data_IF_897213419528
#
_entry.id   IF_897213419528
#
_cell.length_a   1.000
_cell.length_b   1.000
_cell.length_c   1.000
_cell.angle_alpha   90.00
_cell.angle_beta   90.00
_cell.angle_gamma   90.00
#
_symmetry.space_group_name_H-M   'P 1'
#
loop_
_entity.id
_entity.type
_entity.pdbx_description
1 polymer ?
#
# COMPACT_ATOMS: atom_id res chain seq x y z
N UNK A 1 -7.87 -3.32 8.23
CA UNK A 1 -6.91 -4.79 8.89
C UNK A 1 -8.08 -5.37 9.41
N UNK A 2 -7.56 -7.24 10.18
CA UNK A 2 -8.40 -7.55 10.88
C UNK A 2 -8.94 -7.05 12.15
N UNK A 3 -10.34 -7.49 13.02
CA UNK A 3 -10.68 -7.17 14.35
C UNK A 3 -9.80 -7.45 15.36
N UNK A 4 -9.46 -8.81 15.07
CA UNK A 4 -8.62 -9.25 16.26
C UNK A 4 -7.00 -8.71 16.41
N UNK A 5 -6.90 -7.36 15.47
CA UNK A 5 -5.30 -6.64 15.67
C UNK A 5 -5.07 -5.93 17.13
N UNK A 6 -4.50 -6.07 17.79
CA UNK A 6 -4.19 -5.13 19.25
C UNK A 6 -4.30 -3.74 18.70
N UNK A 7 -4.04 -3.07 18.03
CA UNK A 7 -4.44 -2.00 17.75
C UNK A 7 -6.06 -1.40 18.07
N UNK A 8 -7.20 -2.74 18.16
CA UNK A 8 -8.29 -2.69 18.29
C UNK A 8 -8.64 -2.60 19.67
N UNK A 9 -8.23 -2.80 20.93
CA UNK A 9 -8.12 -3.31 21.86
C UNK A 9 -9.48 -3.10 22.86
N UNK A 10 -10.49 -3.50 22.84
CA UNK A 10 -11.38 -2.60 23.10
C UNK A 10 -12.51 -1.24 23.05
N UNK A 11 -12.02 -0.94 21.29
CA UNK A 11 -12.75 -0.29 20.23
C UNK A 11 -13.84 -0.77 19.87
N UNK A 12 -14.77 -0.21 19.96
CA UNK A 12 -16.23 -0.75 19.20
C UNK A 12 -16.30 -0.75 17.72
N UNK A 13 -17.05 -1.90 16.85
CA UNK A 13 -16.75 -2.07 15.70
C UNK A 13 -16.86 -1.19 15.29
N UNK A 14 -17.87 -0.36 15.29
CA UNK A 14 -18.29 0.53 14.61
C UNK A 14 -17.67 1.99 14.71
N UNK A 15 -16.46 1.56 14.95
CA UNK A 15 -15.21 2.80 15.07
C UNK A 15 -13.84 2.45 14.32
N UNK A 16 -13.81 0.92 14.80
CA UNK A 16 -12.87 0.19 14.24
C UNK A 16 -12.97 0.49 13.00
N UNK A 17 -14.24 -0.17 11.88
CA UNK A 17 -14.19 0.61 10.52
C UNK A 17 -14.31 1.85 10.23
N UNK A 18 -13.86 2.95 10.68
CA UNK A 18 -13.55 4.51 10.76
C UNK A 18 -11.91 4.69 10.81
N UNK A 19 -10.91 3.67 10.74
CA UNK A 19 -9.48 3.85 10.90
C UNK A 19 -8.99 4.24 11.85
N UNK A 20 -7.38 4.49 12.20
CA UNK A 20 -6.70 4.99 12.63
C UNK A 20 -7.01 6.20 13.52
N UNK A 21 -7.58 7.65 12.61
CA UNK A 21 -7.98 8.45 13.05
C UNK A 21 -8.99 7.92 14.36
N UNK A 22 -9.96 7.61 13.72
CA UNK A 22 -11.00 7.26 14.77
C UNK A 22 -11.31 6.71 15.79
N UNK A 23 -10.10 5.55 15.74
CA UNK A 23 -9.48 5.04 16.82
C UNK A 23 -8.89 5.78 17.70
N UNK A 24 -8.05 6.16 16.82
CA UNK A 24 -7.34 7.06 18.01
C UNK A 24 -8.07 8.43 19.09
N UNK A 25 -8.99 8.84 18.18
CA UNK A 25 -9.65 9.77 19.05
C UNK A 25 -10.71 9.37 19.93
N UNK A 26 -11.10 7.52 19.96
CA UNK A 26 -11.85 7.05 20.93
C UNK A 26 -10.91 6.53 22.02
N UNK A 27 -9.60 5.88 21.93
CA UNK A 27 -8.71 5.55 22.44
C UNK A 27 -7.86 6.91 23.66
N UNK A 28 -7.23 7.58 22.69
CA UNK A 28 -6.32 8.95 22.88
C UNK A 28 -4.86 8.02 23.42
N UNK A 29 -4.23 8.89 23.81
CA UNK A 29 -2.20 7.94 23.17
C UNK A 29 -2.22 7.82 25.07
N UNK A 30 -2.56 7.72 25.43
CA UNK A 30 -2.21 7.22 26.84
C UNK A 30 -2.82 5.33 26.81
N UNK A 31 -3.97 5.10 25.88
CA UNK A 31 -4.13 3.62 25.29
C UNK A 31 -3.52 3.14 23.93
N UNK A 32 -4.40 4.63 23.12
CA UNK A 32 -3.69 4.21 21.58
C UNK A 32 -2.20 4.36 21.24
N UNK A 33 -1.42 4.82 21.66
CA UNK A 33 -0.17 4.64 21.79
C UNK A 33 0.40 3.57 22.18
N UNK A 34 0.60 2.69 23.07
CA UNK A 34 0.29 1.39 23.33
C UNK A 34 0.41 -0.06 22.65
N UNK A 35 -1.49 0.19 22.24
CA UNK A 35 -1.85 -0.73 21.41
C UNK A 35 -1.63 -0.70 19.77
N UNK A 36 -0.68 0.69 19.11
CA UNK A 36 -0.56 0.49 18.02
C UNK A 36 1.20 0.23 18.27
N UNK A 37 1.59 0.52 19.22
CA UNK A 37 3.32 0.08 19.24
C UNK A 37 3.00 -1.83 19.35
N UNK A 38 2.33 -2.44 20.16
CA UNK A 38 1.87 -3.66 20.59
C UNK A 38 1.81 -4.29 19.07
N UNK A 39 0.49 -3.97 18.26
CA UNK A 39 0.71 -4.13 16.85
C UNK A 39 1.68 -4.23 16.12
N UNK A 40 2.54 -2.92 16.08
CA UNK A 40 3.63 -2.62 15.35
C UNK A 40 4.91 -3.45 15.31
N UNK A 41 5.06 -4.23 16.71
CA UNK A 41 5.86 -5.23 17.22
C UNK A 41 5.71 -6.51 17.16
N UNK A 42 4.16 -6.92 16.68
CA UNK A 42 4.43 -7.89 16.85
C UNK A 42 3.37 -8.81 15.38
N UNK A 43 3.07 -7.64 14.37
CA UNK A 43 2.25 -8.19 13.37
C UNK A 43 3.47 -8.57 12.07
N UNK A 44 4.50 -7.43 11.90
CA UNK A 44 5.24 -7.52 10.92
C UNK A 44 6.36 -7.92 11.46
N UNK A 45 7.11 -8.93 11.33
CA UNK A 45 8.94 -9.05 12.09
C UNK A 45 9.63 -9.58 10.92
N UNK A 46 11.31 -10.02 11.38
CA UNK A 46 12.44 -10.54 10.72
C UNK A 46 11.72 -11.56 9.48
N UNK A 47 11.13 -12.56 10.52
CA UNK A 47 10.71 -13.90 10.47
C UNK A 47 10.04 -13.71 8.96
N UNK A 48 9.33 -12.32 8.80
CA UNK A 48 8.12 -12.32 7.59
C UNK A 48 8.83 -11.38 6.37
N UNK A 49 10.13 -11.65 6.51
CA UNK A 49 10.68 -10.93 5.34
C UNK A 49 11.40 -12.38 4.67
N UNK A 50 12.10 -13.19 5.62
CA UNK A 50 12.39 -14.33 6.15
C UNK A 50 11.79 -15.39 5.30
N UNK A 51 10.41 -15.50 5.57
CA UNK A 51 9.55 -16.13 4.81
C UNK A 51 8.99 -15.73 3.24
N UNK A 52 8.72 -14.73 3.46
CA UNK A 52 8.91 -13.65 1.61
C UNK A 52 9.84 -14.50 0.98
N UNK A 53 10.79 -14.72 1.52
CA UNK A 53 12.82 -14.67 0.31
C UNK A 53 12.29 -16.18 0.14
N UNK A 54 11.85 -17.14 1.24
CA UNK A 54 11.79 -18.74 1.09
C UNK A 54 10.81 -18.71 0.15
N UNK A 55 9.81 -17.80 -0.40
CA UNK A 55 8.31 -18.19 -0.86
C UNK A 55 9.00 -17.48 -2.44
N UNK A 56 10.70 -16.91 -2.82
CA UNK A 56 10.79 -16.40 -3.84
C UNK A 56 10.12 -15.12 -4.39
N UNK A 57 9.39 -14.71 -3.43
CA UNK A 57 9.20 -13.12 -3.54
C UNK A 57 10.69 -12.30 -3.23
N UNK A 58 10.44 -10.93 -4.02
CA UNK A 58 11.61 -9.92 -3.99
C UNK A 58 11.06 -8.79 -3.46
N UNK A 59 10.13 -8.54 -3.36
CA UNK A 59 9.24 -6.72 -3.52
C UNK A 59 8.34 -6.88 -2.21
N UNK A 60 8.64 -5.68 -1.40
CA UNK A 60 7.06 -5.54 -0.54
C UNK A 60 6.93 -3.96 -0.53
N UNK A 61 5.44 -4.27 -0.93
CA UNK A 61 5.11 -2.95 -0.90
C UNK A 61 4.65 -2.52 0.82
N UNK A 62 5.17 -1.02 0.91
CA UNK A 62 4.98 -1.09 2.27
C UNK A 62 3.94 -0.01 2.59
N UNK A 63 2.63 -0.11 2.90
CA UNK A 63 1.81 1.15 3.11
C UNK A 63 2.33 1.93 4.48
N UNK A 64 2.07 3.51 3.93
CA UNK A 64 1.84 4.37 5.08
C UNK A 64 1.01 5.62 5.33
N UNK A 65 1.14 6.06 6.51
CA UNK A 65 0.34 7.08 6.32
C UNK A 65 0.86 8.48 6.64
N UNK A 66 0.93 9.70 6.06
CA UNK A 66 1.46 10.74 5.92
C UNK A 66 1.95 11.31 7.14
N UNK A 67 1.24 10.95 8.17
CA UNK A 67 1.95 11.21 9.58
C UNK A 67 2.92 11.33 10.08
N UNK A 68 3.53 9.32 9.29
CA UNK A 68 4.90 8.77 9.32
C UNK A 68 5.87 9.96 9.35
N UNK A 69 5.63 11.26 8.70
CA UNK A 69 6.54 12.36 8.48
C UNK A 69 7.05 13.03 9.77
N UNK A 70 5.93 13.21 10.61
CA UNK A 70 5.79 13.77 11.79
C UNK A 70 5.39 15.03 11.66
N UNK A 71 5.28 15.96 10.30
CA UNK A 71 4.93 17.04 10.85
C UNK A 71 3.93 17.01 9.20
N UNK A 72 2.91 18.14 9.16
CA UNK A 72 1.86 18.37 8.26
C UNK A 72 2.85 20.53 7.66
N UNK A 73 2.56 20.43 6.21
CA UNK A 73 2.84 21.44 5.95
C UNK A 73 2.14 22.30 4.72
N UNK A 74 1.21 21.30 4.45
CA UNK A 74 -0.25 21.95 3.28
C UNK A 74 -0.65 23.47 3.25
N UNK A 75 -1.27 24.09 2.63
CA UNK A 75 -1.66 25.37 3.10
C UNK A 75 -3.00 25.03 3.48
N UNK A 76 -3.41 25.87 4.58
CA UNK A 76 -5.14 25.47 4.59
C UNK A 76 -5.56 24.68 5.67
N UNK A 77 -4.04 23.82 5.97
CA UNK A 77 -4.80 22.42 6.55
C UNK A 77 -4.22 22.51 8.01
N UNK A 78 -5.22 21.97 9.07
CA UNK A 78 -4.51 21.92 10.27
C UNK A 78 -2.97 21.12 10.30
N UNK A 79 -1.77 22.13 10.89
CA UNK A 79 -0.51 21.77 10.91
C UNK A 79 0.04 20.09 11.99
N UNK A 80 -1.10 20.56 13.28
CA UNK A 80 -1.21 19.65 14.24
C UNK A 80 -1.97 18.06 13.93
N UNK A 81 -2.44 18.16 12.79
CA UNK A 81 -3.76 16.86 12.52
C UNK A 81 -3.10 15.61 12.66
N UNK A 82 -1.27 15.39 12.12
CA UNK A 82 -0.57 14.27 12.19
C UNK A 82 -1.00 13.58 14.03
N UNK A 83 -1.15 14.76 14.78
CA UNK A 83 -0.35 14.36 16.10
C UNK A 83 -1.48 13.48 16.73
N UNK A 84 -2.55 13.23 16.12
CA UNK A 84 -4.03 12.49 16.26
C UNK A 84 -3.64 11.05 15.96
N UNK A 85 -2.58 10.65 15.55
CA UNK A 85 -2.18 9.14 14.87
C UNK A 85 -1.09 9.02 15.92
N UNK A 86 -1.20 7.30 15.85
CA UNK A 86 0.07 6.69 16.57
C UNK A 86 1.17 6.55 16.70
N UNK A 87 2.54 7.30 17.76
CA UNK A 87 4.01 7.66 16.83
C UNK A 87 4.85 6.46 16.70
N UNK A 88 5.93 6.88 16.49
CA UNK A 88 7.48 5.86 16.41
C UNK A 88 6.88 4.67 15.19
N UNK A 89 6.10 4.94 14.14
CA UNK A 89 5.76 4.21 12.65
C UNK A 89 6.88 4.15 12.25
N UNK A 90 7.77 5.24 11.93
CA UNK A 90 9.03 5.42 11.13
C UNK A 90 10.33 4.54 11.26
N UNK A 91 10.24 4.25 12.75
CA UNK A 91 11.22 3.08 13.03
C UNK A 91 10.90 2.05 12.41
N UNK A 92 9.75 1.50 12.32
CA UNK A 92 9.52 0.21 11.26
C UNK A 92 9.80 0.14 10.19
N UNK A 93 9.77 1.25 9.80
CA UNK A 93 9.61 1.25 8.17
C UNK A 93 11.53 1.45 7.93
N UNK A 94 12.14 2.06 8.84
CA UNK A 94 13.49 2.13 9.16
C UNK A 94 14.27 0.69 9.08
N UNK A 95 13.22 0.12 9.89
CA UNK A 95 14.54 -1.39 10.42
C UNK A 95 13.86 -2.25 9.08
N UNK A 96 12.28 -2.10 8.62
CA UNK A 96 12.37 -3.07 7.24
C UNK A 96 13.20 -2.91 6.75
N UNK A 97 13.37 -1.71 6.31
CA UNK A 97 14.61 -0.61 4.81
C UNK A 97 15.73 -1.37 5.11
N UNK A 98 16.38 -0.99 6.25
CA UNK A 98 17.74 -0.65 6.59
C UNK A 98 18.52 -2.85 6.77
N UNK A 99 17.70 -3.11 7.79
CA UNK A 99 17.66 -4.33 8.73
C UNK A 99 17.33 -5.57 7.85
N UNK A 100 15.81 -5.51 7.59
CA UNK A 100 15.45 -6.74 7.37
C UNK A 100 15.47 -7.20 5.76
N UNK A 101 15.12 -6.33 4.51
CA UNK A 101 15.09 -6.12 3.38
C UNK A 101 16.42 -6.46 3.00
N UNK A 102 17.35 -5.65 3.29
CA UNK A 102 18.66 -6.15 2.91
C UNK A 102 19.31 -7.26 3.05
N UNK A 103 18.86 -8.23 4.33
CA UNK A 103 19.39 -9.21 4.98
C UNK A 103 18.72 -10.35 3.91
N UNK A 104 17.12 -10.38 3.71
CA UNK A 104 16.65 -11.21 2.90
C UNK A 104 16.52 -10.66 1.39
N UNK A 105 17.33 -10.35 0.74
CA UNK A 105 16.94 -9.57 -0.65
C UNK A 105 16.39 -9.29 -1.09
N UNK A 106 15.06 -8.77 -0.86
CA UNK A 106 14.00 -7.86 -0.91
C UNK A 106 13.96 -6.66 -1.26
N UNK A 107 13.49 -6.08 -2.24
CA UNK A 107 13.36 -4.62 -2.40
C UNK A 107 12.10 -3.82 -1.75
N UNK A 108 12.17 -2.67 -1.50
CA UNK A 108 10.57 -1.92 -0.54
C UNK A 108 10.11 -0.83 -1.46
N UNK A 109 9.11 -0.91 -1.95
CA UNK A 109 8.17 0.19 -2.24
C UNK A 109 7.23 0.72 -1.42
N UNK A 110 8.04 2.22 -0.89
CA UNK A 110 6.78 2.72 -0.15
C UNK A 110 5.39 3.45 -0.41
N UNK A 111 4.10 2.49 -0.18
CA UNK A 111 3.09 3.04 -0.47
C UNK A 111 2.53 4.45 0.19
N UNK A 112 2.49 5.51 -0.03
CA UNK A 112 1.22 6.55 0.29
C UNK A 112 -0.13 5.97 0.00
N UNK A 113 -0.19 5.73 1.54
CA UNK A 113 -2.04 5.15 1.47
C UNK A 113 -3.00 6.00 1.95
N UNK A 114 -2.29 6.35 3.41
CA UNK A 114 -3.65 7.24 3.72
C UNK A 114 -3.02 9.08 3.39
N UNK A 115 -2.37 9.57 2.83
CA UNK A 115 -1.90 11.02 2.28
C UNK A 115 -2.48 11.85 3.31
N UNK A 116 -2.57 13.22 3.11
CA UNK A 116 -3.11 14.62 3.95
C UNK A 116 -4.60 14.88 3.05
N UNK A 117 -5.24 14.26 3.26
CA UNK A 117 -8.23 14.59 2.63
C UNK A 117 -9.41 13.21 2.14
N UNK A 118 -9.06 12.26 2.76
CA UNK A 118 -9.62 10.94 2.35
C UNK A 118 -9.66 10.51 0.95
N UNK A 119 -8.71 9.86 -0.43
CA UNK A 119 -8.44 10.16 -1.67
C UNK A 119 -9.91 9.00 -2.22
N UNK A 120 -10.34 8.28 -1.28
CA UNK A 120 -11.10 7.23 -2.00
C UNK A 120 -12.68 7.20 -1.01
N UNK A 121 -12.51 7.69 0.30
CA UNK A 121 -13.86 7.70 1.22
C UNK A 121 -13.25 6.18 2.23
N UNK A 122 -12.49 5.55 1.60
CA UNK A 122 -12.13 3.75 2.87
C UNK A 122 -11.54 4.35 3.95
N UNK A 123 -11.63 3.56 5.15
CA UNK A 123 -10.82 3.69 6.37
C UNK A 123 -9.54 4.06 6.56
N UNK A 124 -8.47 3.23 5.65
CA UNK A 124 -7.52 3.01 4.82
C UNK A 124 -6.72 4.20 4.58
N UNK A 125 -7.77 5.59 3.94
CA UNK A 125 -7.21 6.61 3.06
C UNK A 125 -7.31 8.27 3.67
N UNK A 126 -6.98 8.71 3.12
CA UNK A 126 -6.71 10.33 3.69
C UNK A 126 -6.05 11.20 2.77
N UNK A 127 -6.60 12.75 2.53
CA UNK A 127 -6.20 13.50 1.26
C UNK A 127 -4.33 13.34 0.78
N UNK A 128 -4.10 14.49 -0.39
CA UNK A 128 -2.72 14.45 -0.94
C UNK A 128 -2.27 15.50 -0.63
N UNK A 129 -0.94 14.95 -0.44
CA UNK A 129 0.70 15.77 0.35
C UNK A 129 1.65 15.27 -0.42
N UNK A 130 2.24 15.85 -1.79
CA UNK A 130 3.39 15.40 -2.18
C UNK A 130 4.80 15.78 -1.67
N UNK A 131 4.54 16.35 -0.37
CA UNK A 131 5.89 16.61 0.75
C UNK A 131 6.22 15.70 1.35
N UNK A 132 4.90 14.82 1.43
CA UNK A 132 5.26 13.73 2.60
C UNK A 132 5.86 12.52 1.27
N UNK A 133 5.90 12.47 0.36
CA UNK A 133 6.00 11.59 -0.80
C UNK A 133 7.37 11.44 -0.72
N UNK A 134 8.12 13.31 -1.26
CA UNK A 134 9.31 14.22 -1.34
C UNK A 134 10.38 13.62 0.20
N UNK A 135 9.53 13.78 0.91
CA UNK A 135 10.91 13.90 2.54
C UNK A 135 10.49 11.88 2.53
N UNK A 136 9.84 11.15 2.25
CA UNK A 136 10.21 9.60 2.17
C UNK A 136 11.42 9.31 1.12
N UNK A 137 11.31 9.70 0.19
CA UNK A 137 12.40 9.58 -1.24
C UNK A 137 13.22 10.18 -0.79
N UNK A 138 13.59 11.61 -0.28
CA UNK A 138 14.54 11.98 0.56
C UNK A 138 15.67 11.43 1.60
N UNK A 139 15.12 10.64 2.15
CA UNK A 139 15.21 9.85 3.52
C UNK A 139 15.63 8.89 3.03
N UNK A 140 15.34 7.87 2.19
CA UNK A 140 15.74 6.62 1.78
C UNK A 140 16.84 6.42 0.49
N UNK A 141 16.72 7.17 -0.37
CA UNK A 141 17.16 7.31 -1.58
C UNK A 141 19.17 7.18 -1.80
N UNK A 142 19.57 7.78 -0.86
CA UNK A 142 20.94 8.34 -0.85
C UNK A 142 21.87 7.02 -0.26
N UNK A 143 21.52 6.06 0.46
CA UNK A 143 22.25 5.12 1.27
C UNK A 143 21.32 3.37 1.48
N UNK A 144 20.43 3.95 1.31
CA UNK A 144 19.49 2.74 2.39
C UNK A 144 19.61 1.31 0.65
N UNK A 145 20.44 0.61 0.56
CA UNK A 145 20.27 -0.34 -0.37
C UNK A 145 18.76 -1.16 -0.79
N UNK A 146 17.89 -1.07 -0.33
CA UNK A 146 16.69 -1.71 -0.37
C UNK A 146 15.40 -0.74 -0.87
N UNK A 147 15.98 0.32 -0.87
CA UNK A 147 14.34 1.12 -0.99
C UNK A 147 14.65 0.96 -2.61
N UNK A 148 13.33 1.10 -3.14
CA UNK A 148 13.18 0.57 -4.59
C UNK A 148 12.80 1.99 -5.15
N UNK A 149 11.43 2.86 -4.37
CA UNK A 149 11.07 3.72 -5.09
C UNK A 149 9.47 3.76 -3.73
N UNK A 150 8.71 4.77 -4.23
CA UNK A 150 7.28 5.49 -3.78
C UNK A 150 6.22 5.06 -4.65
N UNK A 151 5.34 4.25 -4.59
CA UNK A 151 3.79 4.52 -4.83
C UNK A 151 3.22 5.65 -4.32
N UNK A 152 3.17 7.20 -5.41
CA UNK A 152 2.91 8.18 -5.25
C UNK A 152 0.94 7.91 -4.23
N UNK A 153 0.11 7.62 -4.18
CA UNK A 153 -0.66 7.53 -3.76
C UNK A 153 -1.67 6.23 -4.23
N UNK A 154 -2.07 5.58 -3.19
CA UNK A 154 -3.20 4.51 -3.39
C UNK A 154 -4.44 4.67 -3.39
N UNK A 155 -5.22 3.40 -4.73
CA UNK A 155 -6.37 3.98 -4.74
C UNK A 155 -7.07 5.09 -5.02
N UNK A 156 -7.13 6.53 -5.06
CA UNK A 156 -7.77 7.38 -5.61
C UNK A 156 -9.14 7.05 -6.40
N UNK A 157 -10.42 7.90 -5.93
CA UNK A 157 -11.40 6.99 -6.30
C UNK A 157 -12.45 8.13 -5.73
N UNK A 158 -13.96 7.75 -6.19
CA UNK A 158 -14.80 8.67 -5.47
C UNK A 158 -14.98 9.79 -6.24
N UNK A 159 -15.17 11.02 -5.72
CA UNK A 159 -14.97 12.42 -6.48
C UNK A 159 -14.11 13.13 -6.56
N UNK A 160 -12.53 12.25 -6.93
CA UNK A 160 -11.52 12.66 -7.00
C UNK A 160 -11.50 13.43 -8.14
N UNK A 161 -11.04 14.75 -8.33
CA UNK A 161 -10.67 14.97 -9.75
C UNK A 161 -9.24 14.83 -10.42
N UNK A 162 -9.91 14.24 -11.96
CA UNK A 162 -8.49 13.59 -12.77
C UNK A 162 -7.70 14.26 -13.04
N UNK A 163 -7.71 16.26 -13.00
CA UNK A 163 -6.62 17.09 -13.57
C UNK A 163 -5.78 17.20 -12.71
N UNK A 164 -6.49 17.39 -11.11
CA UNK A 164 -6.10 17.99 -9.79
C UNK A 164 -5.09 16.51 -9.38
N UNK A 165 -5.55 15.39 -9.45
CA UNK A 165 -4.96 13.83 -9.59
C UNK A 165 -3.82 13.86 -10.21
N UNK A 166 -3.72 14.13 -11.64
CA UNK A 166 -2.49 14.42 -12.96
C UNK A 166 -1.89 15.17 -12.76
N UNK A 167 -1.96 16.37 -11.75
CA UNK A 167 -1.36 17.24 -11.71
C UNK A 167 -0.18 17.10 -10.48
N UNK A 168 -1.01 16.28 -9.26
CA UNK A 168 -0.26 15.85 -8.00
C UNK A 168 1.11 15.13 -8.53
N UNK A 169 0.66 14.22 -9.25
CA UNK A 169 1.70 13.35 -9.72
C UNK A 169 2.85 13.85 -10.74
N UNK A 170 2.59 15.23 -11.89
CA UNK A 170 3.42 15.79 -11.89
C UNK A 170 4.31 16.57 -11.23
N UNK A 171 3.76 17.59 -10.43
CA UNK A 171 4.14 18.18 -8.88
C UNK A 171 5.18 17.23 -8.04
N UNK A 172 4.57 15.94 -7.81
CA UNK A 172 5.67 14.50 -6.95
C UNK A 172 6.62 14.67 -7.61
N UNK A 173 6.82 14.26 -9.28
CA UNK A 173 7.87 13.73 -9.98
C UNK A 173 8.70 14.90 -9.96
N UNK A 174 8.57 15.97 -10.76
CA UNK A 174 9.02 17.38 -10.58
C UNK A 174 9.93 17.89 -9.26
N UNK A 175 9.47 17.45 -7.86
CA UNK A 175 9.97 17.48 -6.66
C UNK A 175 10.98 16.34 -6.17
N UNK A 176 10.49 15.47 -6.71
CA UNK A 176 10.99 14.06 -6.80
C UNK A 176 12.94 14.07 -7.28
N UNK A 177 12.58 14.08 -8.83
CA UNK A 177 13.50 13.97 -9.83
C UNK A 177 15.07 15.19 -9.71
N UNK A 178 14.40 15.98 -8.79
CA UNK A 178 15.36 16.80 -8.62
C UNK A 178 16.59 16.19 -7.55
N UNK A 179 16.76 15.09 -7.17
CA UNK A 179 17.49 14.68 -6.63
C UNK A 179 17.84 12.59 -6.53
N UNK A 180 16.58 12.53 -7.35
CA UNK A 180 16.25 10.74 -6.82
C UNK A 180 15.52 10.16 -7.96
N UNK A 181 16.33 9.44 -8.75
CA UNK A 181 15.79 8.25 -9.96
C UNK A 181 15.43 6.67 -9.72
N UNK A 182 14.97 6.92 -8.56
CA UNK A 182 14.00 5.79 -7.99
C UNK A 182 12.83 5.85 -8.36
N UNK A 183 11.92 4.50 -8.49
CA UNK A 183 10.84 3.99 -9.25
C UNK A 183 9.89 4.55 -8.43
N UNK A 184 8.85 5.41 -9.50
CA UNK A 184 7.73 6.07 -9.03
C UNK A 184 6.67 5.39 -9.43
N UNK A 185 5.72 5.20 -8.92
CA UNK A 185 4.52 4.88 -9.40
C UNK A 185 3.34 5.51 -9.32
N UNK A 186 2.66 5.68 -10.34
CA UNK A 186 1.21 6.11 -10.30
C UNK A 186 0.13 5.11 -10.71
N UNK A 187 -1.50 5.50 -10.20
CA UNK A 187 -2.26 4.75 -9.55
C UNK A 187 -3.52 5.71 -10.02
N UNK A 188 -4.29 4.99 -11.65
CA UNK A 188 -5.36 5.31 -12.03
C UNK A 188 -6.50 5.85 -11.08
N UNK A 189 -7.91 6.51 -11.30
CA UNK A 189 -8.72 6.59 -10.71
C UNK A 189 -9.61 4.81 -10.81
N UNK A 190 -9.95 4.37 -9.33
CA UNK A 190 -10.24 2.84 -9.34
C UNK A 190 -10.82 1.92 -10.16
N UNK A 191 -12.08 2.67 -10.88
CA UNK A 191 -12.68 2.23 -12.38
C UNK A 191 -12.31 2.74 -13.37
N UNK A 192 -10.62 3.47 -13.76
CA UNK A 192 -9.70 3.33 -14.65
C UNK A 192 -8.70 2.04 -14.64
N UNK A 193 -8.52 1.64 -13.86
CA UNK A 193 -7.45 0.36 -13.64
C UNK A 193 -7.17 -0.86 -14.15
N UNK A 194 -6.91 -0.57 -15.74
CA UNK A 194 -6.73 -1.62 -16.65
C UNK A 194 -5.61 -1.63 -17.94
N UNK A 195 -5.46 -2.01 -18.83
CA UNK A 195 -4.77 -2.20 -19.75
C UNK A 195 -5.43 -1.37 -21.23
N UNK A 196 -6.76 -1.02 -20.60
CA UNK A 196 -7.62 -0.27 -22.41
C UNK A 196 -7.90 1.07 -21.98
N UNK A 197 -7.46 1.68 -20.52
CA UNK A 197 -7.40 3.24 -20.72
C UNK A 197 -6.58 3.97 -21.13
N UNK A 198 -6.80 4.34 -22.89
CA UNK A 198 -5.88 5.23 -23.60
C UNK A 198 -5.03 6.27 -22.44
N UNK A 199 -5.64 7.11 -21.72
CA UNK A 199 -5.43 8.30 -21.39
C UNK A 199 -4.51 8.62 -20.22
N UNK A 200 -4.98 7.02 -19.24
CA UNK A 200 -4.06 6.65 -18.42
C UNK A 200 -2.40 5.97 -18.71
N UNK A 201 -2.63 5.00 -19.84
CA UNK A 201 -1.40 4.40 -20.22
C UNK A 201 -0.56 4.98 -21.21
N UNK A 202 -1.12 6.40 -21.75
CA UNK A 202 -0.45 7.40 -22.21
C UNK A 202 0.62 8.73 -21.41
N UNK A 203 0.31 8.42 -19.66
CA UNK A 203 0.46 9.56 -18.46
C UNK A 203 1.73 8.92 -18.68
N UNK A 204 2.45 10.47 -18.35
CA UNK A 204 3.75 10.15 -18.08
C UNK A 204 4.52 9.68 -19.15
N UNK A 205 4.57 9.67 -20.51
CA UNK A 205 4.91 8.79 -21.27
C UNK A 205 6.69 9.18 -21.34
N UNK A 206 7.85 7.98 -21.50
CA UNK A 206 9.32 8.27 -22.56
C UNK A 206 9.22 8.84 -23.64
N UNK A 207 9.98 9.51 -24.00
CA UNK A 207 11.38 9.71 -23.13
C UNK A 207 11.01 11.09 -21.84
N UNK A 208 9.96 11.38 -21.98
CA UNK A 208 9.78 12.89 -20.80
C UNK A 208 9.78 12.32 -19.69
N UNK A 209 9.01 11.36 -19.47
CA UNK A 209 9.36 10.61 -18.07
C UNK A 209 10.12 9.50 -17.93
N UNK A 210 11.03 9.24 -16.92
CA UNK A 210 11.76 7.95 -16.53
C UNK A 210 11.29 7.30 -14.75
N UNK A 211 11.73 6.06 -15.14
CA UNK A 211 11.42 4.92 -13.76
C UNK A 211 9.85 5.57 -13.51
N UNK A 212 9.08 5.66 -14.19
CA UNK A 212 7.82 5.56 -13.59
C UNK A 212 7.18 4.36 -14.17
N UNK A 213 5.80 3.58 -13.24
CA UNK A 213 4.93 2.73 -13.73
C UNK A 213 3.64 3.04 -13.29
N UNK A 214 2.53 2.14 -13.78
CA UNK A 214 1.70 1.92 -13.73
C UNK A 214 1.10 1.10 -12.57
N UNK A 215 0.61 1.29 -11.68
CA UNK A 215 0.13 0.39 -10.29
C UNK A 215 -1.54 0.44 -10.82
N UNK A 216 -1.86 -0.48 -10.40
CA UNK A 216 -3.85 -1.18 -10.71
C UNK A 216 -3.56 -2.60 -9.47
N UNK A 217 -4.54 -2.34 -9.23
CA UNK A 217 -5.39 -3.16 -8.53
C UNK A 217 -6.68 -3.80 -8.78
N UNK A 218 -6.46 -5.35 -8.89
CA UNK A 218 -7.19 -6.34 -9.36
C UNK A 218 -7.96 -7.30 -8.03
N UNK A 219 -8.65 -6.96 -7.55
CA UNK A 219 -9.54 -7.90 -6.61
C UNK A 219 -10.42 -8.67 -7.30
N UNK A 220 -10.94 -9.93 -7.14
CA UNK A 220 -11.73 -10.64 -7.76
C UNK A 220 -12.92 -11.00 -6.73
N UNK A 221 -13.02 -10.47 -5.27
CA UNK A 221 -13.77 -10.90 -4.47
C UNK A 221 -15.27 -10.63 -4.26
N UNK A 222 -15.36 -9.96 -5.22
CA UNK A 222 -16.83 -8.76 -5.01
C UNK A 222 -17.54 -9.80 -6.24
N UNK A 223 -16.84 -10.62 -7.27
CA UNK A 223 -18.11 -11.02 -8.38
C UNK A 223 -16.98 -11.08 -9.44
N UNK A 224 -17.25 -11.83 -10.43
CA UNK A 224 -16.50 -11.67 -11.93
C UNK A 224 -17.26 -11.48 -13.23
N UNK A 225 -18.20 -10.22 -12.84
CA UNK A 225 -18.85 -9.60 -13.79
C UNK A 225 -18.26 -9.16 -15.34
N UNK A 226 -16.87 -8.95 -14.96
CA UNK A 226 -16.39 -8.97 -16.49
C UNK A 226 -14.81 -8.99 -16.57
N UNK A 227 -14.70 -10.57 -16.44
CA UNK A 227 -13.51 -11.20 -17.00
C UNK A 227 -14.07 -12.35 -17.24
N UNK A 228 -14.12 -12.50 -18.84
CA UNK A 228 -14.32 -14.34 -18.64
C UNK A 228 -12.43 -14.78 -19.39
N UNK A 229 -12.74 -15.79 -19.16
CA UNK A 229 -11.69 -16.67 -19.74
C UNK A 229 -10.05 -16.60 -18.36
N UNK A 230 -10.51 -16.26 -16.60
CA UNK A 230 -9.78 -16.95 -16.33
C UNK A 230 -10.23 -18.61 -15.81
N UNK A 231 -10.08 -19.28 -16.74
CA UNK A 231 -10.50 -20.76 -16.76
C UNK A 231 -9.56 -21.72 -16.22
N UNK A 232 -9.46 -22.11 -15.20
CA UNK A 232 -8.24 -22.88 -14.42
C UNK A 232 -9.50 -24.49 -14.82
N UNK A 233 -8.88 -24.95 -15.52
CA UNK A 233 -8.76 -26.72 -15.86
C UNK A 233 -10.08 -25.96 -16.40
N UNK A 234 -11.27 -25.43 -17.24
CA UNK A 234 -11.76 -25.48 -17.83
C UNK A 234 -13.09 -25.24 -17.13
N UNK A 235 -12.77 -24.63 -15.92
CA UNK A 235 -14.10 -24.17 -14.71
C UNK A 235 -13.75 -23.06 -14.65
N UNK A 236 -15.14 -22.27 -14.30
CA UNK A 236 -15.58 -21.05 -13.74
C UNK A 236 -15.48 -21.14 -12.23
N UNK A 237 -14.54 -20.53 -11.57
CA UNK A 237 -14.52 -20.42 -10.18
C UNK A 237 -15.03 -19.62 -9.40
N UNK A 238 -16.55 -19.37 -9.55
CA UNK A 238 -16.96 -18.07 -9.31
C UNK A 238 -17.86 -18.03 -7.56
N UNK A 239 -17.67 -16.81 -7.27
CA UNK A 239 -17.90 -16.55 -5.74
C UNK A 239 -17.35 -17.49 -4.62
N UNK A 240 -17.09 -16.67 -3.46
CA UNK A 240 -16.53 -16.58 -2.52
C UNK A 240 -16.44 -17.29 -1.48
N UNK A 241 -17.14 -18.35 -1.48
CA UNK A 241 -18.06 -19.43 -0.45
C UNK A 241 -17.04 -20.71 -0.34
N UNK A 242 -16.26 -21.17 -1.49
CA UNK A 242 -16.34 -22.48 -1.55
C UNK A 242 -14.45 -22.76 -2.34
N UNK A 243 -13.81 -22.06 -2.15
CA UNK A 243 -12.16 -22.16 -2.03
C UNK A 243 -11.77 -23.22 -1.07
N UNK A 244 -11.18 -24.00 -1.32
CA UNK A 244 -10.16 -24.78 -0.49
C UNK A 244 -8.45 -24.50 -0.98
N UNK A 245 -7.82 -24.45 -0.01
CA UNK A 245 -6.41 -24.17 -0.17
C UNK A 245 -5.85 -24.97 -1.54
N UNK A 246 -6.30 -25.83 -2.50
CA UNK A 246 -5.74 -26.09 -3.20
C UNK A 246 -6.19 -25.31 -4.63
N UNK A 247 -7.24 -25.00 -4.41
CA UNK A 247 -7.96 -24.27 -5.63
C UNK A 247 -7.67 -22.47 -5.20
N UNK A 248 -6.89 -22.08 -3.72
CA UNK A 248 -6.28 -20.55 -4.23
C UNK A 248 -4.75 -20.98 -4.78
N UNK A 249 -4.13 -21.82 -4.16
CA UNK A 249 -2.99 -22.47 -5.07
C UNK A 249 -2.65 -22.33 -6.41
N UNK A 250 -3.78 -22.81 -6.81
CA UNK A 250 -3.95 -23.00 -8.41
C UNK A 250 -4.21 -21.63 -8.96
N UNK A 251 -5.31 -20.71 -8.29
CA UNK A 251 -5.54 -19.51 -8.04
C UNK A 251 -4.52 -18.50 -8.50
N UNK A 252 -3.77 -18.57 -7.07
CA UNK A 252 -2.00 -17.84 -7.29
C UNK A 252 -1.24 -18.35 -8.64
N UNK A 253 -0.75 -19.75 -8.89
CA UNK A 253 -0.39 -19.83 -9.61
C UNK A 253 -0.70 -19.07 -11.07
N UNK A 254 -1.99 -19.23 -11.25
CA UNK A 254 -2.27 -18.80 -12.69
C UNK A 254 -2.34 -17.51 -12.96
N UNK A 255 -2.61 -16.65 -11.59
CA UNK A 255 -1.93 -15.40 -11.55
C UNK A 255 -0.79 -14.88 -12.07
N UNK A 256 0.11 -15.77 -11.33
CA UNK A 256 1.85 -15.15 -11.35
C UNK A 256 2.20 -16.07 -12.58
N UNK A 257 1.69 -16.94 -13.40
CA UNK A 257 1.92 -17.04 -14.84
C UNK A 257 1.41 -15.80 -15.81
N UNK A 258 0.32 -15.41 -15.62
CA UNK A 258 -0.63 -14.43 -16.40
C UNK A 258 0.20 -13.32 -16.37
N UNK A 259 0.92 -12.62 -15.01
CA UNK A 259 1.79 -11.50 -14.59
C UNK A 259 2.75 -11.59 -15.14
N UNK A 260 4.22 -13.19 -15.33
CA UNK A 260 4.95 -13.56 -15.77
C UNK A 260 4.90 -13.13 -17.33
N UNK A 261 4.11 -13.58 -18.30
CA UNK A 261 3.50 -13.61 -19.33
C UNK A 261 3.31 -11.71 -19.78
N UNK A 262 3.29 -11.18 -18.78
CA UNK A 262 3.14 -9.82 -19.46
C UNK A 262 4.28 -9.14 -19.86
N UNK A 263 4.58 -7.73 -20.15
CA UNK A 263 5.36 -6.53 -20.34
C UNK A 263 5.28 -5.15 -19.13
N UNK A 264 6.54 -4.64 -19.06
CA UNK A 264 6.64 -3.36 -18.48
C UNK A 264 6.81 -4.17 -16.46
N UNK A 265 6.65 -5.29 -16.16
CA UNK A 265 7.16 -5.62 -14.54
C UNK A 265 5.95 -5.29 -13.65
N UNK A 266 5.60 -6.00 -12.65
CA UNK A 266 4.33 -6.18 -11.61
C UNK A 266 4.80 -6.24 -10.44
N UNK A 267 3.61 -5.82 -9.65
CA UNK A 267 3.81 -6.41 -7.98
C UNK A 267 2.59 -7.10 -7.78
N UNK A 268 2.66 -8.36 -7.13
CA UNK A 268 1.91 -9.04 -6.65
C UNK A 268 1.63 -9.07 -5.83
N UNK A 269 0.42 -8.23 -4.76
CA UNK A 269 0.35 -7.80 -3.50
C UNK A 269 -0.43 -8.55 -2.60
N UNK A 270 0.32 -9.73 -1.54
CA UNK A 270 -0.35 -10.64 -0.66
C UNK A 270 -0.30 -9.90 0.53
N UNK A 271 -1.80 -10.45 1.23
CA UNK A 271 -1.47 -9.59 2.70
C UNK A 271 -1.69 -10.10 3.58
N UNK A 272 -0.99 -10.05 4.68
CA UNK A 272 -0.81 -11.10 6.25
C UNK A 272 -2.06 -10.57 6.63
N UNK A 273 -2.75 -11.80 7.26
CA UNK A 273 -4.45 -11.57 8.20
C UNK A 273 -3.70 -11.86 9.74
N UNK A 274 -4.37 -11.54 10.77
CA UNK A 274 -4.24 -12.23 11.93
C UNK A 274 -5.33 -13.07 11.63
N UNK A 275 -5.32 -14.71 12.22
CA UNK A 275 -6.18 -15.72 12.45
C UNK A 275 -7.03 -15.23 13.04
N UNK A 276 -8.47 -15.86 13.52
CA UNK A 276 -10.02 -15.16 13.76
C UNK A 276 -9.61 -15.62 15.29
N UNK A 277 -8.63 -16.45 16.00
CA UNK A 277 -8.37 -16.30 17.37
C UNK A 277 -6.92 -15.56 17.51
N UNK A 278 -7.24 -14.17 17.15
CA UNK A 278 -5.87 -14.05 16.93
C UNK A 278 -3.95 -13.99 16.90
N UNK A 279 -3.75 -15.37 16.69
CA UNK A 279 -2.77 -16.09 16.68
C UNK A 279 -2.19 -15.59 15.02
N UNK A 280 -1.11 -15.79 14.75
CA UNK A 280 -0.71 -15.50 13.39
C UNK A 280 -0.84 -16.73 12.56
N UNK A 281 -1.23 -16.01 11.16
CA UNK A 281 -1.20 -16.26 9.90
C UNK A 281 0.20 -16.68 9.43
N UNK A 282 0.06 -17.29 8.53
CA UNK A 282 1.59 -17.31 7.71
C UNK A 282 1.32 -16.59 6.78
N UNK A 283 2.36 -16.84 5.34
CA UNK A 283 2.05 -15.97 3.88
C UNK A 283 1.68 -16.99 3.23
#
# INVERSE_FOLDING_TARGET
>A
MTSASPAWNGVPANIVNLGEFKTMQYLGHAKGDSQFKQHRDTFITEQDFRDIAAAKMNTVRIPVGYWITGFDNQPGSDPDGWKMYAPGAINYLDRAIREWAPKYNSLVLISLHAAKGSQNGYDHSSPQDPDAVKWLARRYYANDVAFLGIDLLNEPAGSTDEGVLKQYYHDAYGRIRQFSDCLLTVTPLLYQQGPYNSDWARFMPPPQFHGIRHEWHRYQIWGFEVIGNLLVNGRLHASSASFNDSDLRLYAQAQIAAFQGATGGWTHSTWKFYNDDGSRNGW
#
